data_IF_021682787242
#
_entry.id   IF_021682787242
#
_cell.length_a   1.000
_cell.length_b   1.000
_cell.length_c   1.000
_cell.angle_alpha   90.00
_cell.angle_beta   90.00
_cell.angle_gamma   90.00
#
_symmetry.space_group_name_H-M   'P 1'
#
loop_
_entity.id
_entity.type
_entity.pdbx_description
1 polymer ?
#
# COMPACT_ATOMS: atom_id res chain seq x y z
N UNK A 1 -11.96 53.84 -27.21
CA UNK A 1 -13.14 53.28 -27.90
C UNK A 1 -12.24 51.97 -28.32
N UNK A 2 -11.93 50.99 -27.22
CA UNK A 2 -11.52 49.71 -27.67
C UNK A 2 -10.26 49.10 -28.07
N UNK A 3 -9.39 49.32 -27.25
CA UNK A 3 -7.98 48.14 -27.47
C UNK A 3 -7.77 47.29 -25.98
N UNK A 4 -8.87 46.44 -26.28
CA UNK A 4 -8.50 45.32 -25.12
C UNK A 4 -8.62 44.16 -26.03
N UNK A 5 -8.50 43.75 -27.64
CA UNK A 5 -8.93 43.01 -28.42
C UNK A 5 -7.54 42.13 -28.58
N UNK A 6 -6.54 42.52 -28.42
CA UNK A 6 -5.10 42.72 -28.59
C UNK A 6 -4.42 41.56 -27.47
N UNK A 7 -4.81 41.41 -26.73
CA UNK A 7 -3.61 40.49 -25.31
C UNK A 7 -3.91 39.07 -25.50
N UNK A 8 -4.67 38.58 -26.24
CA UNK A 8 -4.80 37.34 -26.05
C UNK A 8 -3.98 36.78 -27.79
N UNK A 9 -3.05 37.08 -28.19
CA UNK A 9 -2.20 36.62 -29.63
C UNK A 9 -0.93 36.40 -29.25
N UNK A 10 -0.62 35.67 -27.79
CA UNK A 10 0.63 34.97 -27.57
C UNK A 10 0.63 34.14 -28.27
N UNK A 11 1.67 33.62 -28.54
CA UNK A 11 2.18 32.08 -28.79
C UNK A 11 1.35 31.34 -28.84
N UNK A 12 0.42 30.34 -29.41
CA UNK A 12 0.14 28.77 -28.96
C UNK A 12 1.43 28.53 -28.50
N UNK A 13 1.82 28.48 -26.85
CA UNK A 13 2.94 27.69 -27.08
C UNK A 13 2.52 26.01 -27.08
N UNK A 14 2.18 25.10 -28.13
CA UNK A 14 1.81 24.01 -28.13
C UNK A 14 2.35 23.01 -26.97
N UNK A 15 1.86 23.13 -25.94
CA UNK A 15 2.08 22.12 -25.16
C UNK A 15 2.09 20.97 -25.45
N UNK A 16 2.24 20.51 -26.11
CA UNK A 16 2.37 18.93 -26.81
C UNK A 16 3.19 18.08 -26.24
N UNK A 17 2.83 16.81 -25.71
CA UNK A 17 3.77 15.46 -25.28
C UNK A 17 3.70 14.73 -26.74
N UNK A 18 4.83 14.70 -27.42
CA UNK A 18 4.74 14.14 -28.39
C UNK A 18 4.57 12.67 -28.51
N UNK A 19 4.99 12.09 -27.36
CA UNK A 19 4.69 10.46 -26.87
C UNK A 19 3.59 10.30 -26.69
N UNK A 20 2.88 11.00 -25.97
CA UNK A 20 1.53 11.24 -25.00
C UNK A 20 0.48 11.12 -26.37
N UNK A 21 0.71 12.37 -27.27
CA UNK A 21 -0.17 12.79 -28.51
C UNK A 21 -0.41 11.94 -29.29
N UNK A 22 0.38 10.90 -29.80
CA UNK A 22 0.61 10.03 -30.85
C UNK A 22 0.14 8.71 -30.63
N UNK A 23 -0.47 8.91 -29.06
CA UNK A 23 -1.35 7.57 -29.08
C UNK A 23 -2.58 7.18 -29.05
N UNK A 24 -3.18 6.11 -28.77
CA UNK A 24 -4.72 5.91 -29.22
C UNK A 24 -5.35 6.71 -27.79
N UNK A 25 -7.16 7.02 -28.03
CA UNK A 25 -7.58 6.99 -26.99
C UNK A 25 -7.07 6.16 -25.54
N UNK A 26 -7.48 4.94 -26.22
CA UNK A 26 -7.49 3.78 -25.21
C UNK A 26 -6.14 3.38 -24.12
N UNK A 27 -5.06 3.77 -24.99
CA UNK A 27 -3.82 4.00 -24.64
C UNK A 27 -3.80 4.84 -23.41
N UNK A 28 -4.00 6.20 -24.14
CA UNK A 28 -4.02 7.88 -23.15
C UNK A 28 -4.74 6.89 -21.73
N UNK A 29 -5.93 6.54 -22.39
CA UNK A 29 -7.02 6.19 -20.46
C UNK A 29 -5.84 5.47 -20.17
N UNK A 30 -5.56 4.22 -20.55
CA UNK A 30 -5.31 3.17 -19.57
C UNK A 30 -3.96 4.07 -18.75
N UNK A 31 -3.01 4.82 -19.47
CA UNK A 31 -2.12 5.36 -18.48
C UNK A 31 -2.58 6.19 -18.00
N UNK A 32 -3.35 6.96 -17.53
CA UNK A 32 -3.72 7.78 -16.73
C UNK A 32 -5.03 7.08 -15.83
N UNK A 33 -5.12 6.01 -15.74
CA UNK A 33 -5.75 4.82 -14.65
C UNK A 33 -4.83 4.40 -14.13
N UNK A 34 -3.54 4.08 -14.50
CA UNK A 34 -1.98 4.03 -14.01
C UNK A 34 -2.10 4.53 -13.08
N UNK A 35 -1.52 5.71 -13.70
CA UNK A 35 -0.89 7.02 -12.99
C UNK A 35 -2.02 7.60 -11.63
N UNK A 36 -3.22 7.47 -11.87
CA UNK A 36 -4.35 7.68 -10.74
C UNK A 36 -4.23 6.53 -9.50
N UNK A 37 -4.27 5.54 -10.43
CA UNK A 37 -3.56 3.92 -9.46
C UNK A 37 -2.73 4.39 -8.46
N UNK A 38 -1.68 4.28 -8.85
CA UNK A 38 -0.02 4.53 -8.43
C UNK A 38 -0.43 5.90 -6.81
N UNK A 39 -0.82 6.71 -7.37
CA UNK A 39 -1.41 7.87 -6.93
C UNK A 39 -2.34 8.10 -5.81
N UNK A 40 -3.26 7.19 -5.46
CA UNK A 40 -4.25 6.60 -4.61
C UNK A 40 -3.88 5.42 -3.76
N UNK A 41 -3.35 4.32 -4.50
CA UNK A 41 -2.68 3.20 -3.32
C UNK A 41 -1.13 2.89 -3.39
N UNK A 42 -0.47 3.91 -3.61
CA UNK A 42 1.30 3.81 -4.05
C UNK A 42 1.81 2.23 -4.30
N UNK A 43 0.96 1.44 -4.33
CA UNK A 43 1.47 -0.09 -4.74
C UNK A 43 0.96 -0.65 -6.14
N UNK A 44 1.66 -1.04 -7.04
CA UNK A 44 0.89 -1.59 -8.44
C UNK A 44 1.55 -2.97 -8.38
N UNK A 45 0.78 -4.23 -8.17
CA UNK A 45 1.23 -5.34 -8.29
C UNK A 45 1.39 -6.26 -9.44
N UNK A 46 2.07 -7.00 -9.57
CA UNK A 46 2.32 -7.71 -11.26
C UNK A 46 1.29 -8.79 -11.02
N UNK A 47 0.67 -9.61 -9.76
CA UNK A 47 -0.28 -10.28 -9.92
C UNK A 47 -0.91 -9.77 -8.73
N UNK A 48 -2.47 -10.15 -8.50
CA UNK A 48 -3.44 -9.83 -7.47
C UNK A 48 -4.05 -10.89 -7.22
N UNK A 49 -4.70 -11.16 -6.08
CA UNK A 49 -5.90 -12.24 -6.09
C UNK A 49 -7.37 -12.25 -6.89
N UNK A 50 -7.74 -12.52 -7.76
CA UNK A 50 -8.64 -12.59 -8.26
C UNK A 50 -10.22 -13.52 -7.65
N UNK A 51 -11.01 -12.60 -6.68
CA UNK A 51 -11.90 -14.04 -6.26
C UNK A 51 -12.62 -14.66 -6.94
N UNK A 52 -13.36 -14.06 -8.19
CA UNK A 52 -13.76 -14.79 -8.95
C UNK A 52 -13.19 -16.33 -9.97
N UNK A 53 -11.86 -15.95 -9.97
CA UNK A 53 -11.37 -17.28 -10.42
C UNK A 53 -10.50 -18.19 -9.36
N UNK A 54 -10.10 -17.48 -7.81
CA UNK A 54 -9.76 -17.95 -7.02
C UNK A 54 -7.99 -17.91 -7.29
N UNK A 55 -7.45 -17.46 -7.76
CA UNK A 55 -5.77 -17.19 -8.43
C UNK A 55 -5.53 -15.97 -8.13
N UNK A 56 -4.00 -16.03 -8.34
CA UNK A 56 -3.53 -15.41 -8.89
C UNK A 56 -3.23 -15.09 -10.18
N UNK A 57 -3.65 -13.34 -11.06
CA UNK A 57 -3.65 -12.73 -12.01
C UNK A 57 -2.88 -11.86 -12.34
N UNK A 58 -2.48 -11.59 -13.22
CA UNK A 58 -1.47 -10.52 -13.96
C UNK A 58 -2.39 -9.13 -13.85
N UNK A 59 -1.82 -8.17 -13.27
CA UNK A 59 -2.83 -7.40 -13.74
C UNK A 59 -2.81 -6.28 -14.78
N UNK A 60 -3.49 -5.43 -15.32
CA UNK A 60 -3.38 -4.71 -16.89
C UNK A 60 -2.58 -3.66 -16.50
N UNK A 61 -2.74 -2.85 -15.33
CA UNK A 61 -1.83 -1.77 -14.96
C UNK A 61 -0.76 -1.85 -15.02
N UNK A 62 -0.24 -3.00 -13.88
CA UNK A 62 1.42 -3.61 -14.02
C UNK A 62 1.80 -3.14 -15.50
N UNK A 63 1.23 -4.22 -16.27
CA UNK A 63 1.86 -4.11 -17.87
C UNK A 63 1.63 -3.09 -18.60
N UNK A 64 0.62 -2.00 -18.49
CA UNK A 64 0.49 -0.83 -18.66
C UNK A 64 1.69 0.18 -18.28
N UNK A 65 2.10 -0.01 -17.16
CA UNK A 65 3.38 0.58 -16.37
C UNK A 65 4.45 0.28 -16.95
N UNK A 66 4.55 -0.98 -17.46
CA UNK A 66 5.86 -1.63 -17.82
C UNK A 66 6.15 -0.89 -19.24
N UNK A 67 5.30 -1.13 -20.00
CA UNK A 67 5.41 -0.95 -21.04
C UNK A 67 5.53 0.53 -21.84
N UNK A 68 4.85 1.61 -20.46
CA UNK A 68 5.19 3.06 -20.75
C UNK A 68 5.85 3.76 -19.47
N UNK A 69 7.12 2.90 -18.80
CA UNK A 69 7.21 2.79 -17.77
C UNK A 69 8.43 4.14 -17.83
N UNK A 70 9.45 4.72 -18.92
CA UNK A 70 10.03 5.85 -19.25
C UNK A 70 8.96 7.02 -19.21
N UNK A 71 7.60 6.95 -19.78
CA UNK A 71 7.08 8.03 -20.02
C UNK A 71 6.42 8.58 -18.65
N UNK A 72 5.75 7.60 -17.49
CA UNK A 72 5.28 7.96 -16.71
C UNK A 72 6.24 8.17 -15.28
N UNK A 73 7.65 7.73 -15.39
CA UNK A 73 8.54 7.89 -14.55
C UNK A 73 8.85 9.47 -14.70
N UNK A 74 8.78 9.81 -15.90
CA UNK A 74 9.22 11.54 -16.06
C UNK A 74 7.88 12.32 -15.84
N UNK A 75 6.91 11.92 -16.10
CA UNK A 75 5.60 12.41 -15.73
C UNK A 75 5.61 12.27 -14.65
N UNK A 76 5.82 11.78 -13.89
CA UNK A 76 5.68 11.81 -11.77
C UNK A 76 6.96 12.59 -11.02
N UNK A 77 8.30 12.44 -12.16
CA UNK A 77 9.58 13.47 -12.11
C UNK A 77 9.20 14.68 -11.72
N UNK A 78 8.09 15.50 -12.50
CA UNK A 78 7.67 16.63 -12.81
C UNK A 78 7.27 16.94 -11.27
N UNK A 79 6.37 16.37 -10.85
CA UNK A 79 5.93 16.18 -9.35
C UNK A 79 6.91 16.07 -8.28
N UNK A 80 7.60 15.71 -8.21
CA UNK A 80 8.70 15.36 -7.68
C UNK A 80 8.42 13.86 -6.48
N UNK A 81 7.79 13.07 -7.53
CA UNK A 81 7.21 11.90 -7.17
C UNK A 81 8.32 10.64 -8.06
N UNK A 82 9.30 9.97 -7.54
CA UNK A 82 9.74 9.14 -8.08
C UNK A 82 8.88 7.42 -7.89
N UNK A 83 8.70 7.17 -9.26
CA UNK A 83 8.36 5.66 -10.05
C UNK A 83 9.66 4.80 -9.31
N UNK A 84 9.50 3.91 -8.96
CA UNK A 84 10.57 2.42 -8.64
C UNK A 84 9.88 1.52 -8.81
N UNK A 85 10.69 0.33 -9.60
CA UNK A 85 10.20 -0.70 -9.90
C UNK A 85 11.47 -2.00 -8.60
N UNK A 86 10.54 -2.48 -8.65
CA UNK A 86 11.23 -3.90 -7.99
C UNK A 86 10.28 -5.53 -8.43
N UNK A 87 11.34 -5.35 -9.49
CA UNK A 87 10.76 -6.74 -10.05
C UNK A 87 10.67 -8.27 -9.86
N UNK A 88 11.93 -8.13 -8.89
CA UNK A 88 11.75 -9.46 -7.65
C UNK A 88 10.77 -9.55 -7.11
N UNK A 89 10.23 -8.53 -6.37
CA UNK A 89 8.71 -8.89 -5.58
C UNK A 89 7.50 -8.27 -6.89
N UNK A 90 8.03 -7.95 -8.31
CA UNK A 90 6.48 -7.80 -8.98
C UNK A 90 5.84 -6.53 -8.85
N UNK A 91 6.64 -5.49 -8.01
CA UNK A 91 5.77 -4.21 -7.65
C UNK A 91 6.36 -3.13 -8.70
N UNK A 92 5.63 -1.95 -8.79
CA UNK A 92 6.01 -1.13 -9.22
C UNK A 92 5.54 0.06 -7.73
N UNK A 93 5.98 1.29 -7.30
CA UNK A 93 5.62 1.81 -5.88
C UNK A 93 6.10 3.44 -6.38
N UNK A 94 5.53 4.49 -6.12
CA UNK A 94 6.02 5.25 -5.98
C UNK A 94 6.27 6.16 -4.16
N UNK A 95 7.29 7.15 -4.34
CA UNK A 95 7.81 7.71 -3.38
C UNK A 95 8.55 8.88 -3.59
N UNK A 96 8.38 10.19 -2.41
CA UNK A 96 8.48 11.15 -2.75
C UNK A 96 8.55 12.09 -1.38
N UNK A 97 9.70 13.15 -0.97
CA UNK A 97 9.18 13.55 0.07
C UNK A 97 8.14 13.92 0.81
N UNK A 98 6.85 14.57 -0.20
CA UNK A 98 5.78 15.26 0.03
C UNK A 98 4.57 14.26 0.15
N UNK A 99 4.93 13.46 -0.56
CA UNK A 99 3.88 12.52 -0.55
C UNK A 99 3.34 12.69 0.14
N UNK A 100 1.57 13.26 0.84
CA UNK A 100 1.00 13.12 2.05
C UNK A 100 0.58 11.64 2.19
N UNK A 101 1.10 11.20 3.14
CA UNK A 101 0.37 9.42 3.93
C UNK A 101 0.20 9.95 4.58
N UNK A 102 -1.43 9.75 4.96
CA UNK A 102 -2.38 9.43 6.03
C UNK A 102 -1.45 8.67 6.84
N UNK A 103 -1.05 9.46 8.41
CA UNK A 103 -0.77 8.31 9.72
C UNK A 103 -1.75 7.48 9.82
N UNK A 104 -0.99 6.29 9.98
CA UNK A 104 -1.54 4.71 10.05
C UNK A 104 -1.87 5.09 11.45
N UNK A 105 -3.37 4.67 12.03
CA UNK A 105 -4.21 4.43 13.20
C UNK A 105 -3.22 2.95 13.82
N UNK A 106 -2.74 3.69 15.33
CA UNK A 106 -1.86 2.77 16.27
C UNK A 106 -2.59 1.35 15.85
N UNK A 107 -3.49 0.69 15.71
CA UNK A 107 -4.02 -0.56 15.45
C UNK A 107 -3.44 -1.39 14.42
N UNK A 108 -3.27 -0.12 12.63
CA UNK A 108 -3.12 -0.91 11.36
C UNK A 108 -2.09 -0.28 11.70
N UNK A 109 -0.91 0.09 12.51
CA UNK A 109 0.51 0.18 12.60
C UNK A 109 1.06 -1.06 13.41
N UNK A 110 0.40 -1.45 14.78
CA UNK A 110 0.57 -3.35 15.11
C UNK A 110 0.10 -4.33 14.15
N UNK A 111 -0.75 -4.17 13.66
CA UNK A 111 -1.51 -5.08 12.19
C UNK A 111 -0.31 -5.14 11.11
N UNK A 112 0.04 -3.96 10.75
CA UNK A 112 1.48 -3.98 10.05
C UNK A 112 2.51 -4.74 10.09
N UNK A 113 3.23 -4.18 11.64
CA UNK A 113 4.50 -5.33 12.62
C UNK A 113 3.91 -6.81 12.73
N UNK A 114 2.93 -7.31 12.82
CA UNK A 114 2.78 -8.76 12.56
C UNK A 114 2.43 -9.29 11.78
N UNK A 115 1.99 -8.33 10.83
CA UNK A 115 1.99 -9.36 9.42
C UNK A 115 3.32 -9.41 8.60
N UNK A 116 4.19 -8.07 9.18
CA UNK A 116 5.67 -8.47 8.70
C UNK A 116 6.64 -9.52 9.15
N UNK A 117 6.66 -9.95 10.52
CA UNK A 117 6.58 -10.67 11.55
C UNK A 117 6.31 -12.18 10.26
N UNK A 118 4.79 -12.34 10.52
CA UNK A 118 4.32 -13.85 9.66
C UNK A 118 5.44 -13.81 8.40
N UNK A 119 5.33 -12.63 7.51
CA UNK A 119 5.55 -12.68 6.10
C UNK A 119 7.29 -13.03 6.04
N UNK A 120 8.10 -12.57 7.21
CA UNK A 120 9.54 -12.94 7.41
C UNK A 120 9.62 -14.13 7.75
N UNK A 121 8.87 -15.03 8.48
CA UNK A 121 8.77 -15.88 9.43
C UNK A 121 8.70 -17.43 8.19
N UNK A 122 7.57 -17.05 7.32
CA UNK A 122 7.03 -17.87 6.62
C UNK A 122 8.27 -17.76 5.20
N UNK A 123 8.85 -16.62 4.75
CA UNK A 123 9.85 -16.76 3.43
C UNK A 123 11.68 -17.42 4.35
N UNK A 124 11.21 -17.17 5.13
CA UNK A 124 12.58 -18.03 5.55
C UNK A 124 12.37 -19.37 5.45
N UNK A 125 10.91 -20.11 5.26
CA UNK A 125 11.12 -21.73 5.70
C UNK A 125 10.30 -22.02 3.91
N UNK A 126 9.95 -20.72 3.01
CA UNK A 126 9.81 -21.61 1.83
C UNK A 126 10.16 -20.18 0.56
N UNK A 127 10.44 -20.98 -0.91
CA UNK A 127 11.60 -20.66 -1.23
C UNK A 127 10.56 -20.26 -2.23
N UNK A 128 9.49 -20.54 -2.93
CA UNK A 128 9.09 -20.69 -4.67
C UNK A 128 7.62 -19.34 -4.74
N UNK A 129 7.48 -19.06 -3.35
CA UNK A 129 6.11 -17.74 -3.93
C UNK A 129 6.96 -16.38 -2.78
N UNK A 130 6.56 -15.46 -3.23
CA UNK A 130 6.73 -14.01 -2.83
C UNK A 130 5.59 -13.41 -1.65
N UNK A 131 4.10 -14.21 -2.18
CA UNK A 131 3.51 -14.27 -1.54
C UNK A 131 3.44 -15.08 -0.31
N UNK A 132 2.81 -14.52 0.72
CA UNK A 132 2.82 -14.87 2.23
C UNK A 132 0.82 -15.17 2.33
N UNK A 133 0.67 -16.73 2.77
CA UNK A 133 -1.02 -16.76 3.27
C UNK A 133 -0.49 -16.59 5.27
N UNK A 134 -2.31 -16.74 5.61
CA UNK A 134 -2.12 -16.40 6.73
C UNK A 134 -3.69 -16.43 7.20
N UNK A 135 -3.67 -16.75 8.46
CA UNK A 135 -5.41 -16.17 8.88
C UNK A 135 -5.50 -15.35 9.93
N UNK A 136 -6.87 -14.64 10.08
CA UNK A 136 -6.58 -13.63 11.18
C UNK A 136 -6.67 -14.15 12.72
N UNK A 137 -6.84 -15.45 12.87
CA UNK A 137 -6.00 -15.93 14.15
C UNK A 137 -4.75 -15.90 14.25
N UNK A 138 -3.87 -16.15 13.30
CA UNK A 138 -2.29 -16.61 13.45
C UNK A 138 -2.15 -14.73 13.89
N UNK A 139 -2.83 -13.79 12.92
CA UNK A 139 -2.08 -12.34 12.91
C UNK A 139 -2.75 -11.36 14.47
N UNK A 140 -4.20 -12.53 15.14
CA UNK A 140 -4.22 -12.10 16.45
C UNK A 140 -3.38 -12.65 17.74
N UNK A 141 -2.67 -13.48 17.58
CA UNK A 141 -1.72 -15.00 18.00
C UNK A 141 -0.61 -13.96 17.86
N UNK A 142 -0.36 -13.79 17.10
CA UNK A 142 1.24 -12.83 17.29
C UNK A 142 1.15 -11.45 18.00
N UNK A 143 0.19 -10.64 17.87
CA UNK A 143 -0.40 -9.76 18.62
C UNK A 143 -0.44 -9.62 19.96
N UNK A 144 -0.64 -11.49 20.21
CA UNK A 144 -1.19 -11.62 21.61
C UNK A 144 -0.27 -12.02 22.39
N UNK A 145 1.45 -12.29 21.43
CA UNK A 145 2.53 -12.47 22.11
C UNK A 145 3.28 -11.51 22.40
N UNK A 146 2.72 -10.33 21.89
CA UNK A 146 3.41 -9.08 22.33
C UNK A 146 2.78 -8.07 23.41
N UNK A 147 1.79 -8.74 24.05
CA UNK A 147 0.62 -7.97 24.91
C UNK A 147 0.28 -6.58 24.83
N UNK A 148 0.23 -6.19 23.28
CA UNK A 148 0.04 -4.96 22.95
C UNK A 148 -1.80 -4.35 23.14
N UNK A 149 -2.32 -5.52 23.71
CA UNK A 149 -3.80 -5.17 23.92
C UNK A 149 -4.32 -5.35 25.54
N UNK A 150 -4.52 -4.29 26.58
CA UNK A 150 -5.31 -4.45 27.31
C UNK A 150 -6.71 -4.91 27.15
N UNK A 151 -7.04 -4.76 26.00
CA UNK A 151 -8.55 -5.28 25.68
C UNK A 151 -8.32 -5.84 24.26
N UNK A 152 -9.39 -6.79 23.84
CA UNK A 152 -9.39 -7.00 22.73
C UNK A 152 -9.68 -5.78 21.47
N UNK A 153 -9.66 -5.74 20.90
CA UNK A 153 -10.28 -4.61 19.80
C UNK A 153 -11.42 -4.85 19.15
N UNK A 154 -12.62 -3.70 19.29
CA UNK A 154 -13.68 -4.60 18.49
C UNK A 154 -13.62 -5.02 17.19
N UNK A 155 -14.43 -5.48 17.21
CA UNK A 155 -14.57 -6.10 15.67
C UNK A 155 -14.84 -4.94 14.34
N UNK A 156 -15.31 -3.91 14.24
CA UNK A 156 -15.34 -2.61 13.64
C UNK A 156 -13.76 -2.24 13.32
N UNK A 157 -12.94 -2.10 14.28
CA UNK A 157 -11.81 -1.53 15.00
C UNK A 157 -11.09 -2.58 13.88
N UNK A 158 -11.23 -4.05 13.79
CA UNK A 158 -10.30 -4.87 13.12
C UNK A 158 -10.55 -4.27 12.00
N UNK A 159 -12.21 -4.73 11.33
CA UNK A 159 -12.66 -4.33 10.03
C UNK A 159 -12.16 -3.35 9.20
N UNK A 160 -12.00 -2.25 9.60
CA UNK A 160 -11.25 -0.98 9.27
C UNK A 160 -10.20 -0.86 9.33
N UNK A 161 -9.27 -1.48 10.43
CA UNK A 161 -7.67 -1.71 10.04
C UNK A 161 -7.12 -2.92 8.69
N UNK A 162 -8.37 -3.47 8.82
CA UNK A 162 -8.05 -4.56 7.37
C UNK A 162 -8.27 -4.18 6.34
N UNK A 163 -9.27 -3.14 6.05
CA UNK A 163 -9.71 -2.60 5.04
C UNK A 163 -8.49 -1.56 4.74
N UNK A 164 -8.03 -1.04 5.31
CA UNK A 164 -6.91 0.30 5.22
C UNK A 164 -5.63 -0.66 4.76
N UNK A 165 -5.12 -2.13 5.54
CA UNK A 165 -4.32 -2.18 4.89
C UNK A 165 -4.37 -2.92 3.58
N UNK A 166 -5.82 -3.40 3.00
CA UNK A 166 -6.15 -3.85 1.93
C UNK A 166 -5.94 -2.73 0.80
N UNK A 167 -6.33 -1.54 1.45
CA UNK A 167 -6.59 -0.04 0.26
C UNK A 167 -5.05 -0.47 -0.33
N UNK A 168 -3.82 -0.11 0.76
CA UNK A 168 -2.66 0.01 0.13
C UNK A 168 -2.13 -1.82 -0.28
N UNK A 169 -2.70 -2.33 -0.47
CA UNK A 169 -2.04 -3.28 -1.24
C UNK A 169 -1.41 -4.17 -0.27
N UNK A 170 -1.38 -4.10 0.96
CA UNK A 170 -0.37 -5.02 1.91
C UNK A 170 -1.18 -6.48 1.60
N UNK A 171 -2.57 -6.12 2.40
CA UNK A 171 -3.23 -8.05 2.32
C UNK A 171 -4.16 -7.64 1.32
N UNK A 172 -4.69 -9.32 1.24
CA UNK A 172 -5.89 -9.24 0.33
C UNK A 172 -6.46 -10.22 1.23
N UNK A 173 -7.92 -10.19 2.45
CA UNK A 173 -8.40 -10.98 2.17
C UNK A 173 -9.39 -12.23 1.64
N UNK A 174 -9.50 -13.32 1.13
CA UNK A 174 -9.83 -14.12 0.42
C UNK A 174 -11.08 -14.22 0.28
N UNK A 175 -12.12 -13.70 1.64
CA UNK A 175 -13.30 -13.64 2.28
C UNK A 175 -13.87 -12.67 2.36
N UNK A 176 -15.01 -12.34 2.31
CA UNK A 176 -15.94 -11.18 2.79
C UNK A 176 -15.45 -10.47 4.09
N UNK A 177 -14.91 -8.90 4.22
CA UNK A 177 -14.37 -8.53 5.39
C UNK A 177 -15.67 -8.63 6.27
N UNK A 178 -16.92 -8.14 6.27
CA UNK A 178 -18.23 -8.78 7.04
C UNK A 178 -18.57 -10.25 7.61
N UNK A 179 -17.67 -11.13 7.72
CA UNK A 179 -17.70 -12.76 7.77
C UNK A 179 -16.62 -13.17 8.27
N UNK A 180 -15.66 -12.20 8.94
CA UNK A 180 -14.15 -12.37 9.42
C UNK A 180 -14.38 -13.26 10.73
N UNK A 181 -13.46 -14.62 10.92
CA UNK A 181 -13.41 -15.30 11.98
C UNK A 181 -12.25 -15.62 11.89
N UNK A 182 -11.83 -16.56 13.22
CA UNK A 182 -10.39 -16.62 13.21
C UNK A 182 -9.39 -17.20 12.21
N UNK A 183 -10.22 -18.30 11.56
CA UNK A 183 -9.93 -19.35 10.47
C UNK A 183 -9.80 -18.65 9.01
N UNK A 184 -10.30 -17.07 9.14
CA UNK A 184 -10.42 -16.40 7.70
C UNK A 184 -8.83 -15.90 7.44
N UNK A 185 -8.99 -16.47 5.66
CA UNK A 185 -7.94 -16.46 5.22
C UNK A 185 -7.31 -15.55 4.27
N UNK A 186 -5.98 -14.70 4.64
CA UNK A 186 -5.08 -13.49 4.31
C UNK A 186 -4.16 -13.84 2.80
N UNK A 187 -3.99 -12.91 2.10
CA UNK A 187 -2.25 -13.12 1.58
C UNK A 187 -1.89 -11.71 2.18
N UNK A 188 -0.73 -11.88 2.24
CA UNK A 188 0.17 -10.90 2.35
C UNK A 188 0.91 -10.60 0.93
N UNK A 189 1.14 -9.37 0.79
CA UNK A 189 2.12 -8.75 -0.70
C UNK A 189 2.89 -8.66 -0.09
N UNK A 190 4.19 -8.68 -0.80
CA UNK A 190 5.01 -8.53 -0.98
C UNK A 190 5.61 -6.92 -0.76
N UNK A 191 4.86 -5.90 -1.24
CA UNK A 191 4.91 -4.41 -0.82
C UNK A 191 4.71 -4.29 0.86
N UNK A 192 4.52 -5.25 1.85
CA UNK A 192 5.37 -4.97 3.12
C UNK A 192 6.59 -4.87 3.41
N UNK A 193 7.48 -5.56 2.91
CA UNK A 193 8.89 -5.41 2.84
C UNK A 193 9.75 -4.23 2.61
N UNK A 194 8.40 -2.92 1.26
CA UNK A 194 8.80 -2.07 1.03
C UNK A 194 8.48 -1.20 2.25
N UNK A 195 7.21 -0.90 3.10
CA UNK A 195 6.80 -0.06 3.89
C UNK A 195 8.14 -0.70 5.29
N UNK A 196 8.47 -1.42 5.51
CA UNK A 196 8.97 -1.73 6.94
C UNK A 196 10.42 -2.48 6.27
N UNK A 197 11.40 -1.31 5.55
CA UNK A 197 12.52 -1.70 4.65
C UNK A 197 13.54 -1.36 6.31
N UNK A 198 14.24 -2.48 6.36
CA UNK A 198 15.12 -2.36 7.50
C UNK A 198 14.95 -2.25 9.05
N UNK A 199 14.12 -1.96 9.71
CA UNK A 199 13.25 -2.03 10.67
C UNK A 199 12.98 -3.18 11.64
N UNK A 200 13.78 -3.26 12.64
CA UNK A 200 13.63 -4.09 13.63
C UNK A 200 12.37 -4.17 14.21
N UNK A 201 11.54 -5.10 13.53
CA UNK A 201 10.24 -5.01 13.95
C UNK A 201 9.68 -5.94 15.59
N UNK A 202 10.54 -6.70 15.58
CA UNK A 202 10.79 -7.14 16.98
C UNK A 202 10.98 -6.13 18.50
N UNK A 203 12.03 -5.49 18.00
CA UNK A 203 12.28 -4.12 19.05
C UNK A 203 10.85 -2.92 19.23
N UNK A 204 10.56 -2.89 17.78
CA UNK A 204 9.33 -1.56 17.47
C UNK A 204 7.98 -2.33 18.42
N UNK A 205 8.02 -3.49 17.88
CA UNK A 205 6.83 -4.12 18.80
C UNK A 205 7.20 -4.33 20.16
N UNK A 206 8.49 -4.58 20.80
CA UNK A 206 8.29 -4.62 22.35
C UNK A 206 8.28 -2.54 22.63
N UNK A 207 9.24 -2.04 21.61
CA UNK A 207 8.43 -0.79 21.87
C UNK A 207 7.37 -0.07 22.75
N UNK A 208 6.35 -0.59 21.92
CA UNK A 208 5.01 -0.57 21.70
C UNK A 208 4.18 -0.79 23.23
N UNK A 209 5.11 -2.15 23.01
CA UNK A 209 4.45 -2.69 24.72
C UNK A 209 4.54 -1.58 26.12
N UNK A 210 6.18 -1.41 25.95
CA UNK A 210 6.66 -0.58 27.05
C UNK A 210 5.87 0.73 27.41
N UNK A 211 5.72 1.40 26.00
CA UNK A 211 4.68 2.62 25.92
C UNK A 211 3.56 2.10 27.08
N UNK A 212 2.92 1.59 26.77
CA UNK A 212 1.66 0.76 27.33
C UNK A 212 1.46 0.60 29.12
N UNK A 213 2.85 0.20 29.08
CA UNK A 213 2.79 0.27 30.78
C UNK A 213 3.55 1.50 31.41
N UNK A 214 4.18 2.14 31.05
CA UNK A 214 4.80 3.38 31.45
C UNK A 214 3.41 4.71 31.48
N UNK A 215 2.48 4.32 31.40
CA UNK A 215 1.00 5.16 30.98
C UNK A 215 -0.09 5.34 32.40
N UNK A 216 0.70 4.45 33.86
CA UNK A 216 -0.05 4.23 34.85
C UNK A 216 0.82 5.18 35.84
N UNK A 217 1.45 6.31 35.97
CA UNK A 217 1.11 6.77 38.07
C UNK A 217 1.30 8.56 36.96
N UNK A 218 0.18 8.87 37.76
CA UNK A 218 -0.15 10.00 38.06
C UNK A 218 -1.66 10.52 38.43
N UNK A 219 -2.25 10.96 39.56
CA UNK A 219 -3.38 11.52 39.85
C UNK A 219 -4.29 10.93 40.88
N UNK A 220 -3.72 10.79 41.95
CA UNK A 220 -4.06 10.42 43.11
C UNK A 220 -3.67 10.95 44.54
N UNK A 221 -3.99 12.39 44.43
CA UNK A 221 -3.70 13.11 45.87
C UNK A 221 -3.99 14.90 46.12
N UNK A 222 -4.92 14.87 46.31
CA UNK A 222 -5.46 16.02 47.21
C UNK A 222 -7.04 16.47 46.62
#
# INVERSE_FOLDING_TARGET
>A
MNDIDDLNNGPETDWSIPYYDNMTEEQKKEITDSIRLLLRQTFVLERKYDKKTERLQYTSSYRTITRHFPFIRHYLAVCGIELVENSHMGIFYVQGEDLMGEKLPKLATLYLLALKLIYDEQMENVSTSVNVYTTLGEIQEKLGNYRLFKRQPAPTDIRRTLALLRKYQIIEPLELLDDLNSKSPFIIYPCINVVLLGDDVRALLEDFNDDSEGGMDDGSDE
#
